data_IF_919943811701
#
_entry.id   IF_919943811701
#
_cell.length_a   1.000
_cell.length_b   1.000
_cell.length_c   1.000
_cell.angle_alpha   90.00
_cell.angle_beta   90.00
_cell.angle_gamma   90.00
#
_symmetry.space_group_name_H-M   'P 1'
#
loop_
_entity.id
_entity.type
_entity.pdbx_description
1 polymer ?
#
# COMPACT_ATOMS: atom_id res chain seq x y z
N UNK A 1 -24.96 -8.89 -6.27
CA UNK A 1 -24.56 -10.62 -7.10
C UNK A 1 -23.20 -11.01 -6.77
N UNK A 2 -23.07 -12.31 -6.30
CA UNK A 2 -21.87 -12.71 -5.98
C UNK A 2 -21.28 -12.47 -7.35
N UNK A 3 -19.98 -12.50 -7.88
CA UNK A 3 -19.25 -12.57 -9.41
C UNK A 3 -19.24 -13.64 -9.29
N UNK A 4 -19.66 -14.72 -10.10
CA UNK A 4 -19.48 -16.18 -10.44
C UNK A 4 -19.44 -16.16 -11.83
N UNK A 5 -18.01 -16.64 -12.54
CA UNK A 5 -17.80 -16.76 -13.87
C UNK A 5 -18.15 -18.20 -14.47
N UNK A 6 -18.80 -19.06 -13.39
CA UNK A 6 -19.41 -20.42 -13.79
C UNK A 6 -21.10 -19.87 -14.46
N UNK A 7 -21.62 -19.17 -13.16
CA UNK A 7 -22.85 -18.42 -13.33
C UNK A 7 -22.82 -17.27 -14.56
N UNK A 8 -21.91 -16.90 -14.75
CA UNK A 8 -22.36 -15.99 -16.47
C UNK A 8 -22.10 -17.22 -17.58
N UNK A 9 -21.01 -18.06 -17.32
CA UNK A 9 -21.46 -19.02 -18.42
C UNK A 9 -22.92 -19.72 -18.52
N UNK A 10 -23.38 -20.66 -16.86
CA UNK A 10 -24.78 -20.93 -17.30
C UNK A 10 -26.07 -19.58 -17.92
N UNK A 11 -25.96 -18.36 -17.54
CA UNK A 11 -26.50 -17.29 -17.94
C UNK A 11 -26.44 -17.24 -19.23
N UNK A 12 -25.20 -17.49 -19.77
CA UNK A 12 -25.10 -17.28 -21.20
C UNK A 12 -25.51 -18.23 -22.40
N UNK A 13 -25.93 -19.38 -21.87
CA UNK A 13 -26.90 -20.22 -22.52
C UNK A 13 -28.57 -19.73 -22.95
N UNK A 14 -29.34 -18.53 -22.02
CA UNK A 14 -30.32 -18.29 -21.69
C UNK A 14 -30.58 -17.11 -22.08
N UNK A 15 -29.35 -16.19 -22.27
CA UNK A 15 -29.75 -14.73 -22.53
C UNK A 15 -28.54 -14.47 -23.66
N UNK A 16 -28.81 -13.38 -24.37
CA UNK A 16 -27.63 -12.62 -25.31
C UNK A 16 -26.05 -11.97 -24.63
N UNK A 17 -25.64 -12.83 -24.04
CA UNK A 17 -24.45 -12.49 -23.37
C UNK A 17 -23.35 -12.69 -24.28
N UNK A 18 -22.24 -11.74 -23.99
CA UNK A 18 -21.16 -11.59 -24.94
C UNK A 18 -20.26 -12.68 -24.40
N UNK A 19 -19.30 -13.10 -25.28
CA UNK A 19 -18.44 -14.51 -25.48
C UNK A 19 -17.03 -13.99 -24.27
N UNK A 20 -16.68 -15.37 -23.86
CA UNK A 20 -14.97 -14.31 -23.01
C UNK A 20 -14.26 -13.87 -23.68
N UNK A 21 -14.23 -14.08 -24.85
CA UNK A 21 -13.47 -13.77 -25.85
C UNK A 21 -13.28 -12.25 -25.81
N UNK A 22 -14.77 -11.71 -26.21
CA UNK A 22 -14.71 -10.53 -26.53
C UNK A 22 -15.11 -9.86 -25.12
N UNK A 23 -15.23 -10.33 -24.48
CA UNK A 23 -14.99 -9.69 -22.94
C UNK A 23 -13.62 -9.24 -22.32
N UNK A 24 -12.61 -10.15 -23.11
CA UNK A 24 -11.12 -10.12 -22.68
C UNK A 24 -10.49 -9.26 -23.49
N UNK A 25 -11.27 -9.33 -24.91
CA UNK A 25 -10.75 -8.34 -25.63
C UNK A 25 -11.06 -6.59 -25.14
N UNK A 26 -12.46 -6.55 -24.58
CA UNK A 26 -12.98 -5.43 -23.91
C UNK A 26 -12.26 -5.13 -22.90
N UNK A 27 -11.78 -6.05 -21.96
CA UNK A 27 -11.29 -5.53 -20.41
C UNK A 27 -9.97 -4.99 -20.91
N UNK A 28 -9.01 -5.49 -22.04
CA UNK A 28 -7.85 -5.32 -21.89
C UNK A 28 -7.63 -3.81 -22.85
N UNK A 29 -8.95 -3.26 -23.27
CA UNK A 29 -8.85 -1.79 -23.56
C UNK A 29 -9.08 -0.91 -22.11
N UNK A 30 -9.68 -1.37 -21.21
CA UNK A 30 -10.30 -0.83 -20.11
C UNK A 30 -8.56 -0.48 -19.44
N UNK A 31 -8.37 0.98 -19.37
CA UNK A 31 -7.28 1.72 -18.44
C UNK A 31 -7.97 1.45 -17.00
N UNK A 32 -6.96 1.22 -15.93
CA UNK A 32 -7.26 1.50 -14.62
C UNK A 32 -7.77 3.25 -14.31
N UNK A 33 -9.00 2.73 -14.12
CA UNK A 33 -10.30 3.99 -13.96
C UNK A 33 -9.81 4.34 -12.73
N UNK A 34 -9.09 5.98 -12.57
CA UNK A 34 -9.28 6.80 -11.46
C UNK A 34 -10.31 7.14 -11.33
N UNK A 35 -10.72 7.66 -9.70
CA UNK A 35 -11.81 8.33 -9.45
C UNK A 35 -12.13 9.54 -9.91
N UNK A 36 -12.94 10.32 -10.29
CA UNK A 36 -13.08 11.85 -10.90
C UNK A 36 -13.29 12.76 -9.98
N UNK A 37 -11.98 12.91 -9.01
CA UNK A 37 -12.17 14.14 -8.24
C UNK A 37 -12.65 15.06 -8.29
N UNK A 38 -13.01 15.74 -9.03
CA UNK A 38 -14.33 17.05 -9.43
C UNK A 38 -15.65 17.00 -9.19
N UNK A 39 -15.57 15.64 -8.83
CA UNK A 39 -17.15 15.14 -8.20
C UNK A 39 -16.88 15.06 -6.56
N UNK A 40 -15.89 14.81 -6.16
CA UNK A 40 -16.18 15.47 -4.50
C UNK A 40 -16.16 16.28 -4.03
N UNK A 41 -17.28 16.60 -2.97
CA UNK A 41 -17.49 17.87 -2.11
C UNK A 41 -16.14 18.33 -1.19
N UNK A 42 -15.61 19.50 -0.94
CA UNK A 42 -14.68 19.98 -0.29
C UNK A 42 -14.30 19.25 0.79
N UNK A 43 -15.09 18.29 1.63
CA UNK A 43 -14.77 17.33 3.07
C UNK A 43 -14.53 16.27 2.75
N UNK A 44 -14.98 15.81 1.25
CA UNK A 44 -14.71 14.39 1.24
C UNK A 44 -13.14 14.49 0.25
N UNK A 45 -12.43 15.65 0.00
CA UNK A 45 -11.54 15.46 -0.57
C UNK A 45 -9.92 15.83 0.70
N UNK A 46 -11.09 16.41 1.46
CA UNK A 46 -9.64 16.77 3.21
C UNK A 46 -9.80 15.24 3.68
N UNK A 47 -10.00 14.08 3.46
CA UNK A 47 -10.52 13.34 4.16
C UNK A 47 -9.64 11.87 3.82
N UNK A 48 -9.10 11.51 2.84
CA UNK A 48 -8.07 11.08 2.40
C UNK A 48 -6.72 10.03 2.78
N UNK A 49 -7.02 8.81 3.28
CA UNK A 49 -5.97 7.97 3.73
C UNK A 49 -4.91 7.32 3.14
N UNK A 50 -3.85 7.12 2.97
CA UNK A 50 -2.81 6.21 2.45
C UNK A 50 -2.57 5.37 3.15
N UNK A 51 -3.27 3.78 3.00
CA UNK A 51 -2.63 2.98 3.40
C UNK A 51 -1.57 1.84 2.32
N UNK A 52 -1.01 1.58 2.86
CA UNK A 52 0.14 1.00 2.85
C UNK A 52 0.02 -0.75 3.23
N UNK A 53 0.13 -1.41 1.99
CA UNK A 53 0.50 -2.78 2.92
C UNK A 53 1.62 -3.46 2.13
N UNK A 54 2.40 -2.96 3.03
CA UNK A 54 4.09 -3.04 2.88
C UNK A 54 4.61 -4.68 2.73
N UNK A 55 3.68 -5.46 3.60
CA UNK A 55 4.06 -6.96 3.43
C UNK A 55 3.33 -8.13 3.51
N UNK A 56 1.57 -7.51 3.26
CA UNK A 56 0.65 -8.76 3.05
C UNK A 56 0.29 -9.12 1.65
N UNK A 57 1.27 -9.13 0.77
CA UNK A 57 0.65 -9.70 -0.45
C UNK A 57 1.81 -10.84 -0.67
N UNK A 58 1.57 -11.67 -0.53
CA UNK A 58 2.93 -12.85 0.08
C UNK A 58 2.71 -13.41 -1.77
N UNK A 59 3.42 -13.35 -2.72
CA UNK A 59 3.21 -13.93 -4.23
C UNK A 59 3.73 -15.25 -4.62
N UNK A 60 3.08 -16.36 -4.80
CA UNK A 60 3.65 -17.29 -5.62
C UNK A 60 5.01 -17.30 -6.27
N UNK A 61 6.54 -17.32 -6.05
CA UNK A 61 7.20 -16.79 -6.77
C UNK A 61 7.17 -17.70 -8.13
N UNK A 62 7.22 -17.19 -9.04
CA UNK A 62 6.62 -17.49 -10.42
C UNK A 62 6.83 -16.95 -11.88
N UNK A 63 7.43 -17.35 -12.76
CA UNK A 63 7.85 -16.76 -14.13
C UNK A 63 7.32 -16.98 -15.21
N UNK A 64 6.82 -15.89 -16.10
CA UNK A 64 5.83 -16.01 -17.15
C UNK A 64 6.19 -15.41 -18.15
N UNK A 65 6.30 -15.86 -19.56
CA UNK A 65 6.53 -15.22 -20.96
C UNK A 65 5.29 -14.43 -21.08
N UNK A 66 5.20 -13.27 -21.03
CA UNK A 66 3.90 -12.58 -21.48
C UNK A 66 4.12 -12.23 -23.12
N UNK A 67 3.52 -12.96 -23.98
CA UNK A 67 3.33 -12.78 -25.37
C UNK A 67 3.02 -11.62 -25.88
N UNK A 68 1.72 -10.69 -25.12
CA UNK A 68 1.56 -9.48 -25.59
C UNK A 68 2.23 -8.27 -25.43
N UNK A 69 3.32 -8.74 -24.64
CA UNK A 69 3.94 -6.98 -24.28
C UNK A 69 5.39 -7.55 -24.38
N UNK A 70 5.56 -8.60 -25.13
CA UNK A 70 7.30 -9.34 -25.13
C UNK A 70 8.14 -9.35 -24.03
N UNK A 71 7.13 -9.39 -22.84
CA UNK A 71 8.00 -9.47 -21.82
C UNK A 71 8.07 -10.77 -20.62
N UNK A 72 8.68 -10.77 -19.51
CA UNK A 72 8.52 -11.68 -18.61
C UNK A 72 7.89 -11.23 -17.40
N UNK A 73 6.91 -11.66 -16.85
CA UNK A 73 6.06 -11.30 -16.08
C UNK A 73 6.56 -12.25 -15.04
N UNK A 74 6.49 -11.72 -13.48
CA UNK A 74 7.11 -12.19 -12.45
C UNK A 74 8.82 -11.70 -11.85
N UNK A 75 8.97 -10.97 -12.27
CA UNK A 75 10.38 -10.01 -12.02
C UNK A 75 9.72 -9.17 -11.21
N UNK A 76 11.09 -8.88 -9.81
CA UNK A 76 10.80 -7.62 -8.84
C UNK A 76 10.65 -6.16 -10.20
N UNK A 77 10.00 -5.07 -9.99
CA UNK A 77 9.44 -4.18 -10.59
C UNK A 77 8.76 -3.23 -9.77
N UNK A 78 9.46 -1.99 -10.15
CA UNK A 78 9.32 -1.57 -8.88
C UNK A 78 8.43 0.22 -9.92
N UNK A 79 8.51 0.14 -11.31
CA UNK A 79 7.68 0.92 -11.72
C UNK A 79 8.99 1.91 -12.58
N UNK A 80 10.08 1.93 -11.61
CA UNK A 80 11.22 2.84 -12.11
C UNK A 80 12.52 2.00 -12.87
N UNK A 81 12.45 0.77 -12.11
CA UNK A 81 13.40 0.08 -12.15
C UNK A 81 13.31 -1.66 -11.94
N UNK A 82 13.57 -2.47 -13.10
CA UNK A 82 13.38 -3.83 -13.01
C UNK A 82 14.65 -4.56 -12.65
N UNK A 83 14.69 -5.61 -11.76
CA UNK A 83 15.72 -6.88 -11.95
C UNK A 83 15.45 -8.04 -12.36
N UNK A 84 16.44 -8.96 -12.22
CA UNK A 84 16.17 -10.06 -12.82
C UNK A 84 15.65 -11.05 -11.59
N UNK A 85 15.53 -10.45 -10.46
CA UNK A 85 14.99 -11.38 -9.06
C UNK A 85 13.42 -11.33 -9.28
N UNK A 86 13.06 -12.59 -9.05
CA UNK A 86 11.95 -13.04 -8.66
C UNK A 86 11.15 -12.25 -7.68
N UNK A 87 10.17 -11.66 -7.93
CA UNK A 87 9.06 -11.02 -7.07
C UNK A 87 8.41 -12.17 -6.17
N UNK A 88 8.32 -12.16 -4.99
CA UNK A 88 7.40 -13.23 -3.61
C UNK A 88 6.65 -12.09 -2.91
N UNK A 89 6.77 -11.00 -3.01
CA UNK A 89 6.19 -9.86 -2.07
C UNK A 89 5.35 -8.70 -3.48
N UNK A 90 4.09 -8.40 -3.16
CA UNK A 90 3.48 -6.75 -3.41
C UNK A 90 3.27 -6.14 -2.49
N UNK A 91 3.72 -4.76 -2.64
CA UNK A 91 3.24 -3.54 -2.31
C UNK A 91 2.10 -3.04 -2.82
N UNK A 92 1.10 -2.60 -2.17
CA UNK A 92 0.03 -2.02 -2.69
C UNK A 92 -0.06 -0.72 -1.94
N UNK A 93 -0.16 0.21 -2.58
CA UNK A 93 -0.61 2.25 -2.25
C UNK A 93 -2.07 1.93 -2.69
N UNK A 94 -2.67 2.26 -1.43
CA UNK A 94 -4.49 2.36 -1.40
C UNK A 94 -4.79 4.04 -0.96
N UNK A 95 -5.68 4.66 -1.70
CA UNK A 95 -6.44 5.73 -1.16
C UNK A 95 -7.57 5.53 -0.22
N UNK A 96 -8.12 5.64 0.75
CA UNK A 96 -9.06 5.18 1.30
C UNK A 96 -10.02 7.27 1.80
N UNK A 97 -11.22 6.89 1.25
CA UNK A 97 -12.09 8.22 2.41
C UNK A 97 -12.11 7.93 4.06
N UNK A 98 -12.13 8.85 4.41
CA UNK A 98 -12.52 9.15 5.51
C UNK A 98 -14.00 9.36 6.10
N UNK A 99 -14.31 10.83 5.54
CA UNK A 99 -15.59 10.88 5.47
C UNK A 99 -16.75 9.52 4.55
N UNK A 100 -16.67 9.46 3.71
CA UNK A 100 -17.04 8.70 2.37
C UNK A 100 -16.24 7.39 2.90
N UNK A 101 -16.94 6.15 2.56
CA UNK A 101 -16.82 4.90 2.42
C UNK A 101 -16.29 4.51 0.93
N UNK A 102 -15.01 4.82 0.72
CA UNK A 102 -14.02 4.54 -0.56
C UNK A 102 -12.96 3.86 -0.68
N UNK A 103 -12.32 3.02 -1.27
CA UNK A 103 -11.16 2.60 -1.18
C UNK A 103 -10.47 2.78 -2.97
N UNK A 104 -9.17 2.98 -3.43
CA UNK A 104 -8.59 2.76 -4.87
C UNK A 104 -7.18 2.24 -4.49
N UNK A 105 -6.42 1.33 -5.27
CA UNK A 105 -5.28 1.00 -5.48
C UNK A 105 -4.47 2.45 -6.18
N UNK A 106 -3.65 2.85 -6.13
CA UNK A 106 -3.05 4.20 -6.39
C UNK A 106 -1.69 3.89 -7.23
N UNK A 107 -0.81 2.65 -6.60
CA UNK A 107 0.14 2.48 -7.25
C UNK A 107 0.44 0.86 -6.49
N UNK A 108 0.82 -0.26 -6.99
CA UNK A 108 1.32 -1.43 -6.55
C UNK A 108 3.28 -1.62 -7.30
N UNK A 109 3.85 -2.32 -6.60
CA UNK A 109 5.30 -2.52 -6.72
C UNK A 109 5.21 -3.89 -6.24
N UNK A 110 6.47 -4.72 -7.28
CA UNK A 110 6.66 -6.18 -7.14
C UNK A 110 7.86 -6.35 -6.78
N UNK A 111 8.48 -7.23 -5.29
CA UNK A 111 9.77 -6.75 -5.08
C UNK A 111 10.02 -8.22 -4.56
N UNK A 112 11.17 -8.47 -4.26
CA UNK A 112 12.05 -9.74 -3.52
C UNK A 112 12.19 -8.85 -2.31
N UNK A 113 11.64 -10.21 -1.50
CA UNK A 113 12.12 -10.05 0.32
C UNK A 113 11.62 -8.89 0.77
N UNK A 114 10.23 -8.16 -0.29
CA UNK A 114 9.56 -6.66 0.31
C UNK A 114 10.31 -5.83 0.23
N UNK A 115 10.40 -4.71 0.22
CA UNK A 115 10.66 -3.13 -0.38
C UNK A 115 11.58 -2.79 1.09
N UNK A 116 12.68 -2.02 0.56
CA UNK A 116 13.22 -1.15 1.62
C UNK A 116 13.01 0.19 2.09
N UNK A 117 13.21 0.22 3.24
CA UNK A 117 12.23 1.47 4.40
C UNK A 117 12.59 2.89 3.19
N UNK A 118 14.07 3.02 2.55
CA UNK A 118 14.15 4.15 2.02
C UNK A 118 13.30 4.25 0.81
N UNK A 119 13.30 3.35 -0.30
CA UNK A 119 11.92 2.97 -1.77
C UNK A 119 10.66 3.63 -0.88
N UNK A 120 9.91 2.89 0.37
CA UNK A 120 9.06 2.85 0.88
C UNK A 120 8.35 4.40 0.88
N UNK A 121 9.12 5.31 1.44
CA UNK A 121 9.53 6.76 1.79
C UNK A 121 9.49 7.41 0.84
N UNK A 122 10.07 7.19 -0.11
CA UNK A 122 10.13 7.56 -1.55
C UNK A 122 9.12 7.22 -2.57
N UNK A 123 8.48 6.55 -2.56
CA UNK A 123 7.36 6.04 -3.25
C UNK A 123 5.81 6.91 -2.56
N UNK A 124 6.18 6.86 -0.88
CA UNK A 124 4.84 7.48 -0.11
C UNK A 124 4.87 9.24 -0.51
N UNK A 125 6.13 9.47 -0.59
CA UNK A 125 6.29 10.83 -0.99
C UNK A 125 5.55 11.15 -2.44
N UNK A 126 5.93 10.09 -3.43
CA UNK A 126 5.99 10.51 -4.50
C UNK A 126 3.91 10.40 -4.83
N UNK A 127 3.69 9.58 -4.34
CA UNK A 127 2.28 9.55 -4.06
C UNK A 127 1.25 10.26 -3.34
N UNK A 128 1.75 10.60 -2.20
CA UNK A 128 1.28 12.15 -2.04
C UNK A 128 1.46 13.39 -2.72
N UNK A 129 2.32 13.39 -3.05
CA UNK A 129 2.29 14.77 -4.37
C UNK A 129 1.08 14.55 -5.41
N UNK A 130 1.93 13.72 -6.04
CA UNK A 130 0.52 13.19 -7.10
C UNK A 130 -0.91 13.68 -6.85
N UNK A 131 -1.10 12.67 -5.75
CA UNK A 131 -2.54 12.36 -5.39
C UNK A 131 -3.25 14.15 -4.74
N UNK A 132 -1.85 14.72 -4.04
CA UNK A 132 -2.41 16.44 -3.70
C UNK A 132 -2.51 17.24 -4.97
N UNK A 133 -1.48 17.03 -6.26
CA UNK A 133 -1.87 17.72 -7.33
C UNK A 133 -3.10 17.66 -7.84
N UNK A 134 -3.83 16.42 -7.73
CA UNK A 134 -5.16 16.20 -8.48
C UNK A 134 -6.31 16.58 -7.46
N UNK A 135 -6.15 17.56 -6.27
CA UNK A 135 -7.17 17.88 -5.40
C UNK A 135 -7.63 17.77 -4.58
N UNK A 136 -6.87 16.10 -4.32
CA UNK A 136 -7.25 16.04 -2.81
C UNK A 136 -5.94 16.16 -1.67
N UNK A 137 -6.74 15.83 -0.74
CA UNK A 137 -5.85 16.08 0.77
C UNK A 137 -5.82 14.81 1.65
N UNK A 138 -3.88 14.32 1.55
CA UNK A 138 -3.80 12.83 2.39
C UNK A 138 -3.79 14.02 4.31
N UNK A 139 -4.67 13.35 4.70
CA UNK A 139 -4.24 13.55 6.23
C UNK A 139 -3.61 12.48 6.89
N UNK A 140 -3.41 11.61 6.44
CA UNK A 140 -2.68 10.46 7.18
C UNK A 140 -2.21 9.14 6.41
N UNK A 141 -1.26 8.55 7.48
CA UNK A 141 -1.00 7.31 6.18
C UNK A 141 -0.76 6.44 7.33
N UNK A 142 -1.34 4.88 6.52
CA UNK A 142 -1.48 3.88 7.63
C UNK A 142 -0.88 2.65 7.12
N UNK A 143 0.23 2.00 7.74
CA UNK A 143 0.98 0.74 7.19
C UNK A 143 0.59 0.19 8.20
N UNK A 144 0.36 -1.66 7.32
CA UNK A 144 0.34 -2.89 8.36
C UNK A 144 1.76 -3.41 9.02
N UNK A 145 2.78 -3.06 8.55
CA UNK A 145 3.95 -3.55 8.85
C UNK A 145 4.99 -1.94 9.47
N UNK A 146 4.56 -2.14 10.72
CA UNK A 146 4.92 -0.96 11.23
C UNK A 146 6.63 -0.41 10.63
N UNK A 147 7.16 0.45 9.65
CA UNK A 147 8.37 0.04 9.24
C UNK A 147 9.07 1.64 10.08
N UNK A 148 8.94 1.90 10.54
CA UNK A 148 9.56 2.76 12.23
C UNK A 148 11.06 3.52 11.24
N UNK A 149 11.96 2.28 10.38
CA UNK A 149 13.02 3.72 9.78
C UNK A 149 12.23 4.52 8.78
N UNK A 150 10.98 3.87 8.16
CA UNK A 150 10.82 4.53 7.33
C UNK A 150 9.49 5.66 7.21
N UNK A 151 9.47 6.23 8.51
CA UNK A 151 8.39 7.10 9.34
C UNK A 151 9.38 8.21 10.17
N UNK A 152 9.96 7.49 10.47
CA UNK A 152 11.42 8.04 11.17
C UNK A 152 12.21 9.25 9.96
N UNK A 153 12.55 8.36 9.16
CA UNK A 153 13.15 9.02 7.77
C UNK A 153 12.28 10.38 7.46
N UNK A 154 10.47 9.79 7.29
CA UNK A 154 9.92 10.97 6.76
C UNK A 154 9.79 12.25 7.23
N UNK A 155 9.68 12.36 9.22
CA UNK A 155 9.83 12.93 9.87
C UNK A 155 10.84 13.51 10.34
N UNK A 156 11.96 13.28 9.85
CA UNK A 156 13.51 13.54 10.31
C UNK A 156 13.65 14.55 9.13
N UNK A 157 13.26 14.12 7.60
CA UNK A 157 13.23 14.94 6.83
C UNK A 157 12.79 16.52 7.20
N UNK A 158 11.54 16.14 7.38
CA UNK A 158 10.76 17.28 7.63
C UNK A 158 11.00 18.34 8.57
N UNK A 159 11.28 17.61 9.28
CA UNK A 159 12.04 18.33 10.54
C UNK A 159 13.25 19.22 10.07
N UNK A 160 14.13 18.70 9.45
CA UNK A 160 15.16 19.22 9.20
C UNK A 160 14.56 20.51 7.45
N UNK A 161 13.64 20.28 6.89
CA UNK A 161 13.11 21.11 6.49
C UNK A 161 12.68 22.75 7.00
N UNK A 162 11.74 22.08 8.39
CA UNK A 162 11.46 23.19 8.81
C UNK A 162 12.30 23.95 9.82
N UNK A 163 13.50 23.64 10.51
CA UNK A 163 13.94 24.17 10.74
C UNK A 163 15.06 25.03 9.73
N UNK A 164 14.99 24.22 8.73
CA UNK A 164 15.81 25.60 7.72
C UNK A 164 15.27 26.49 7.42
N UNK A 165 13.72 27.12 7.90
CA UNK A 165 12.76 28.03 8.15
C UNK A 165 12.51 28.57 9.38
N UNK A 166 13.45 28.41 10.11
CA UNK A 166 13.17 28.51 11.62
C UNK A 166 12.39 27.93 12.23
N UNK A 167 11.33 27.07 11.97
CA UNK A 167 10.11 26.52 12.53
C UNK A 167 10.66 25.19 13.45
N UNK A 168 10.54 25.06 14.55
CA UNK A 168 10.39 24.07 15.27
C UNK A 168 9.04 23.06 14.93
N UNK A 169 9.26 21.30 14.64
CA UNK A 169 7.98 20.37 14.50
C UNK A 169 8.78 19.54 15.48
N UNK A 170 7.62 19.76 17.08
CA UNK A 170 7.44 18.71 17.82
C UNK A 170 7.23 17.34 17.63
N UNK A 171 6.34 17.40 16.42
CA UNK A 171 5.05 16.45 16.40
C UNK A 171 5.98 15.22 16.08
N UNK A 172 4.99 14.01 15.96
CA UNK A 172 5.44 12.84 15.25
C UNK A 172 5.14 12.76 13.55
N UNK A 173 4.54 13.62 13.02
CA UNK A 173 4.12 14.23 11.80
C UNK A 173 4.84 14.89 10.97
N UNK A 174 5.18 14.74 9.63
CA UNK A 174 5.47 14.70 8.12
C UNK A 174 4.86 15.85 7.29
N UNK A 175 5.57 16.28 6.37
CA UNK A 175 5.26 17.38 5.67
C UNK A 175 5.44 17.16 4.36
N UNK A 176 4.16 17.17 3.57
CA UNK A 176 4.44 17.19 2.08
C UNK A 176 3.85 18.05 1.46
N UNK A 177 4.38 19.34 0.42
CA UNK A 177 3.44 20.40 -0.13
C UNK A 177 3.10 21.09 0.76
N UNK A 178 3.75 21.56 2.23
CA UNK A 178 3.41 22.28 3.29
C UNK A 178 2.24 21.76 3.71
N UNK A 179 1.85 20.47 3.57
CA UNK A 179 0.91 19.63 4.12
C UNK A 179 1.03 19.18 5.15
N UNK A 180 0.57 18.94 6.65
CA UNK A 180 1.35 17.92 7.25
C UNK A 180 0.27 16.67 7.06
N UNK A 181 0.84 15.31 7.17
CA UNK A 181 0.56 13.66 7.42
C UNK A 181 0.79 13.56 8.31
N UNK A 182 -0.22 13.06 9.25
CA UNK A 182 -0.06 11.74 10.10
C UNK A 182 0.05 10.61 9.91
N UNK A 183 1.24 10.06 10.71
CA UNK A 183 1.11 8.44 10.18
C UNK A 183 1.13 8.15 11.66
N UNK A 184 -0.40 6.86 10.73
CA UNK A 184 -1.15 6.05 11.60
C UNK A 184 -0.84 4.96 12.01
N UNK A 185 -0.86 4.17 13.17
CA UNK A 185 -0.75 2.94 13.21
C UNK A 185 -1.81 1.81 13.22
N UNK A 186 -1.50 0.51 12.71
CA UNK A 186 -2.46 -0.41 12.70
C UNK A 186 -3.21 -0.88 13.90
N UNK A 187 -4.34 -0.59 14.93
CA UNK A 187 -4.65 -1.35 15.99
C UNK A 187 -4.24 -2.62 16.18
N UNK A 188 -5.13 -3.39 15.79
CA UNK A 188 -4.87 -5.04 15.54
C UNK A 188 -3.33 -5.32 15.67
N UNK A 189 -2.63 -4.46 14.87
CA UNK A 189 -1.12 -5.44 14.90
C UNK A 189 -0.57 -5.08 15.66
N UNK A 190 -0.61 -3.84 16.05
CA UNK A 190 -0.13 -3.03 17.58
C UNK A 190 -0.27 -3.90 18.93
N UNK A 191 -1.93 -4.41 18.72
CA UNK A 191 -2.01 -5.28 20.05
C UNK A 191 -1.57 -6.85 19.71
N UNK A 192 -1.72 -7.54 18.42
CA UNK A 192 -0.94 -8.79 18.28
C UNK A 192 0.94 -8.67 18.93
N UNK A 193 1.31 -7.56 18.39
CA UNK A 193 2.84 -7.23 18.28
C UNK A 193 3.05 -7.11 20.19
N UNK A 194 2.02 -6.62 20.95
CA UNK A 194 2.17 -6.37 22.38
C UNK A 194 1.85 -8.00 23.04
N UNK A 195 0.47 -8.73 22.71
CA UNK A 195 1.08 -10.09 22.99
C UNK A 195 1.78 -10.83 22.96
N UNK A 196 2.43 -10.74 21.64
CA UNK A 196 3.59 -11.69 21.86
C UNK A 196 4.72 -11.03 22.06
N UNK A 197 5.19 -10.08 22.14
CA UNK A 197 5.74 -9.93 23.26
C UNK A 197 6.13 -9.84 25.00
N UNK A 198 4.71 -9.88 25.11
CA UNK A 198 4.48 -10.58 26.37
C UNK A 198 4.27 -11.89 26.68
N UNK A 199 4.15 -12.78 25.65
CA UNK A 199 4.04 -14.10 25.71
C UNK A 199 5.58 -15.08 25.95
N UNK A 200 6.65 -13.91 24.99
CA UNK A 200 7.85 -14.56 24.48
C UNK A 200 8.43 -13.87 26.04
N UNK A 201 8.22 -12.86 26.05
CA UNK A 201 9.10 -12.11 28.06
C UNK A 201 8.42 -13.00 28.55
N UNK A 202 7.37 -13.38 29.04
CA UNK A 202 7.36 -14.18 30.00
C UNK A 202 7.79 -15.64 30.08
N UNK A 203 7.48 -16.25 28.83
CA UNK A 203 8.91 -17.50 28.34
C UNK A 203 10.07 -17.27 29.03
N UNK A 204 10.76 -16.68 28.26
CA UNK A 204 12.07 -16.25 28.55
C UNK A 204 12.22 -15.79 30.48
N UNK A 205 11.68 -15.55 31.27
CA UNK A 205 11.07 -14.90 33.07
C UNK A 205 11.23 -16.22 33.04
N UNK A 206 10.27 -17.36 32.68
CA UNK A 206 10.08 -18.43 33.28
C UNK A 206 11.70 -19.40 32.93
N UNK A 207 12.12 -19.35 31.60
CA UNK A 207 13.40 -20.61 31.77
C UNK A 207 14.19 -19.70 32.35
N UNK A 208 14.43 -18.40 32.78
CA UNK A 208 15.71 -18.14 33.38
C UNK A 208 15.40 -18.16 34.47
N UNK A 209 13.82 -18.21 35.31
CA UNK A 209 13.30 -18.87 36.68
C UNK A 209 13.91 -20.57 36.70
N UNK A 210 13.49 -21.34 36.04
CA UNK A 210 13.96 -22.60 36.01
C UNK A 210 15.39 -23.07 35.72
N UNK A 211 16.13 -22.26 35.99
CA UNK A 211 17.65 -22.68 35.80
C UNK A 211 17.84 -23.19 34.57
N UNK A 212 17.26 -23.40 33.08
CA UNK A 212 17.36 -24.13 32.05
C UNK A 212 17.73 -23.08 31.11
N UNK A 213 19.14 -23.14 31.42
CA UNK A 213 20.19 -22.25 30.13
C UNK A 213 20.76 -23.06 29.24
N UNK A 214 20.30 -23.12 28.02
CA UNK A 214 21.58 -23.75 27.04
C UNK A 214 21.89 -22.33 25.76
#
# INVERSE_FOLDING_TARGET
>A
MKHNPRGYKLLQKLFALPSRKILMAVLRKVPVVWRKVSTLSDRDKHCVTMQCNDNEISLQPSLFYNLSEDRMDGLEDDGAYRTTKIADHAMVLMLKGVSKKWKQPIAYFFTENGMKSLNVAKYIKAAIHEVQAIGLKVVATMCDRFNKPTINLLVEESRSELAKKGEQHQTYSFFINGREVMPLYDPPHLLKGIRNNMLNGVEKLMKLRNGSIL
#
